data_IF_915779915783
#
_entry.id   IF_915779915783
#
_cell.length_a   1.000
_cell.length_b   1.000
_cell.length_c   1.000
_cell.angle_alpha   90.00
_cell.angle_beta   90.00
_cell.angle_gamma   90.00
#
_symmetry.space_group_name_H-M   'P 1'
#
loop_
_entity.id
_entity.type
_entity.pdbx_description
1 polymer ?
#
# COMPACT_ATOMS: atom_id res chain seq x y z
N UNK A 1 -3.35 -4.33 -26.52
CA UNK A 1 -4.36 -3.00 -26.26
C UNK A 1 -5.21 -3.45 -25.63
N UNK A 2 -6.42 -4.62 -25.77
CA UNK A 2 -7.73 -4.81 -25.29
C UNK A 2 -7.61 -4.79 -23.62
N UNK A 3 -6.30 -5.28 -23.19
CA UNK A 3 -6.39 -5.66 -21.68
C UNK A 3 -6.65 -4.11 -21.26
N UNK A 4 -5.63 -2.94 -21.50
CA UNK A 4 -5.45 -1.49 -21.15
C UNK A 4 -6.92 -0.85 -21.29
N UNK A 5 -8.09 -1.48 -22.06
CA UNK A 5 -8.81 -0.43 -22.17
C UNK A 5 -10.04 -1.33 -20.71
N UNK A 6 -9.98 -2.63 -20.98
CA UNK A 6 -10.51 -3.54 -19.78
C UNK A 6 -10.03 -2.76 -18.62
N UNK A 7 -9.02 -2.73 -17.98
CA UNK A 7 -8.26 -2.48 -16.84
C UNK A 7 -9.01 -0.86 -16.60
N UNK A 8 -8.77 0.03 -17.85
CA UNK A 8 -9.16 1.88 -17.46
C UNK A 8 -11.10 1.37 -17.34
N UNK A 9 -11.91 1.01 -17.82
CA UNK A 9 -12.98 0.57 -17.60
C UNK A 9 -13.34 -0.21 -16.05
N UNK A 10 -12.72 -0.92 -15.65
CA UNK A 10 -12.93 -1.62 -14.23
C UNK A 10 -12.74 -0.29 -13.50
N UNK A 11 -10.87 0.13 -13.46
CA UNK A 11 -11.44 1.39 -12.94
C UNK A 11 -11.95 2.66 -12.72
N UNK A 12 -12.77 2.59 -13.79
CA UNK A 12 -13.76 3.63 -13.74
C UNK A 12 -14.97 3.38 -13.02
N UNK A 13 -15.59 2.05 -13.06
CA UNK A 13 -16.68 1.30 -12.61
C UNK A 13 -16.06 1.35 -11.08
N UNK A 14 -14.88 1.08 -10.51
CA UNK A 14 -14.78 1.23 -8.74
C UNK A 14 -15.21 2.04 -8.44
N UNK A 15 -14.48 3.90 -8.93
CA UNK A 15 -14.70 5.19 -8.61
C UNK A 15 -16.33 5.20 -8.83
N UNK A 16 -17.18 4.74 -9.99
CA UNK A 16 -18.71 4.65 -10.09
C UNK A 16 -19.29 4.52 -8.68
N UNK A 17 -18.87 2.98 -8.40
CA UNK A 17 -19.50 2.16 -7.69
C UNK A 17 -19.32 2.72 -6.05
N UNK A 18 -18.20 3.52 -5.53
CA UNK A 18 -18.00 4.55 -4.35
C UNK A 18 -18.98 5.73 -4.13
N UNK A 19 -19.92 5.09 -3.64
CA UNK A 19 -21.30 5.97 -2.83
C UNK A 19 -20.74 7.51 -1.83
N UNK A 20 -19.43 7.32 -1.27
CA UNK A 20 -18.60 8.36 -0.35
C UNK A 20 -18.32 9.25 -1.10
N UNK A 21 -18.06 9.37 -2.27
CA UNK A 21 -17.48 10.27 -3.31
C UNK A 21 -18.74 10.81 -3.93
N UNK A 22 -18.18 12.43 -4.37
CA UNK A 22 -19.14 13.69 -4.38
C UNK A 22 -19.46 13.19 -6.07
N UNK A 23 -21.27 13.38 -6.35
CA UNK A 23 -22.06 12.93 -7.21
C UNK A 23 -21.22 13.16 -9.01
N UNK A 24 -20.83 14.41 -8.60
CA UNK A 24 -20.25 15.18 -9.89
C UNK A 24 -18.73 14.15 -10.20
N UNK A 25 -17.97 13.42 -9.58
CA UNK A 25 -16.51 12.77 -9.23
C UNK A 25 -16.85 11.46 -10.05
N UNK A 26 -18.35 10.67 -9.75
CA UNK A 26 -18.88 9.52 -10.15
C UNK A 26 -19.10 9.66 -11.45
N UNK A 27 -19.70 10.71 -11.70
CA UNK A 27 -20.37 11.26 -13.29
C UNK A 27 -18.86 11.32 -13.99
N UNK A 28 -18.16 12.13 -13.74
CA UNK A 28 -16.94 12.16 -14.59
C UNK A 28 -16.40 10.74 -14.64
N UNK A 29 -16.29 10.14 -13.92
CA UNK A 29 -15.66 8.33 -14.22
C UNK A 29 -16.26 7.34 -14.87
N UNK A 30 -17.93 7.50 -14.69
CA UNK A 30 -18.71 7.32 -15.51
C UNK A 30 -18.45 7.32 -17.07
N UNK A 31 -18.74 8.83 -17.23
CA UNK A 31 -18.37 9.08 -18.75
C UNK A 31 -16.84 8.97 -19.27
N UNK A 32 -15.71 8.91 -18.63
CA UNK A 32 -14.39 8.48 -18.78
C UNK A 32 -14.40 6.83 -18.93
N UNK A 33 -15.44 5.88 -18.14
CA UNK A 33 -15.92 4.41 -18.50
C UNK A 33 -15.96 3.96 -19.54
N UNK A 34 -16.75 4.66 -20.06
CA UNK A 34 -17.44 5.22 -21.31
C UNK A 34 -17.02 5.13 -22.55
N UNK A 35 -16.04 5.53 -22.42
CA UNK A 35 -14.79 5.63 -23.54
C UNK A 35 -13.96 5.27 -23.80
N UNK A 36 -13.69 4.27 -22.69
CA UNK A 36 -12.62 3.46 -22.52
C UNK A 36 -11.87 2.28 -23.58
N UNK A 37 -13.02 1.94 -24.57
CA UNK A 37 -13.04 0.95 -26.07
C UNK A 37 -12.18 1.93 -26.86
N UNK A 38 -12.63 3.42 -26.54
CA UNK A 38 -12.10 3.74 -28.15
C UNK A 38 -10.56 5.19 -27.84
N UNK A 39 -10.40 4.96 -26.41
CA UNK A 39 -9.65 5.77 -25.97
C UNK A 39 -8.61 5.73 -24.87
N UNK A 40 -7.85 4.16 -24.52
CA UNK A 40 -7.86 3.74 -23.28
C UNK A 40 -7.23 4.72 -22.65
N UNK A 41 -5.92 5.01 -23.70
CA UNK A 41 -4.53 5.33 -23.22
C UNK A 41 -5.16 7.33 -22.35
N UNK A 42 -6.04 8.31 -23.46
CA UNK A 42 -6.80 9.16 -22.66
C UNK A 42 -7.05 9.10 -21.35
N UNK A 43 -8.25 7.84 -21.60
CA UNK A 43 -8.78 8.07 -20.47
C UNK A 43 -7.97 7.56 -18.98
N UNK A 44 -7.10 6.73 -19.21
CA UNK A 44 -6.19 6.51 -17.96
C UNK A 44 -5.88 7.77 -17.63
N UNK A 45 -5.06 9.02 -18.35
CA UNK A 45 -4.53 9.97 -17.67
C UNK A 45 -5.36 10.99 -17.45
N UNK A 46 -6.65 11.00 -17.86
CA UNK A 46 -8.19 11.98 -16.98
C UNK A 46 -8.49 11.25 -16.01
N UNK A 47 -8.59 9.88 -15.93
CA UNK A 47 -8.66 9.33 -14.48
C UNK A 47 -7.59 9.29 -13.23
N UNK A 48 -6.12 9.40 -14.05
CA UNK A 48 -4.66 10.03 -12.91
C UNK A 48 -5.33 11.99 -12.49
N UNK A 49 -5.93 12.34 -13.49
CA UNK A 49 -5.72 13.88 -13.34
C UNK A 49 -6.83 13.56 -11.87
N UNK A 50 -7.84 12.93 -12.40
CA UNK A 50 -9.22 13.25 -11.50
C UNK A 50 -8.95 12.83 -9.88
N UNK A 51 -8.14 11.28 -9.65
CA UNK A 51 -7.33 11.75 -8.97
C UNK A 51 -6.83 12.63 -8.12
N UNK A 52 -5.87 13.35 -8.88
CA UNK A 52 -4.68 14.02 -8.41
C UNK A 52 -5.96 15.47 -7.94
N UNK A 53 -6.51 16.12 -8.56
CA UNK A 53 -7.58 16.48 -7.83
C UNK A 53 -8.25 16.58 -6.75
N UNK A 54 -8.72 15.41 -6.42
CA UNK A 54 -9.54 14.88 -5.13
C UNK A 54 -8.54 13.85 -4.28
N UNK A 55 -7.69 14.08 -4.08
CA UNK A 55 -6.72 13.34 -3.37
C UNK A 55 -6.68 14.33 -1.89
N UNK A 56 -6.52 15.77 -2.32
CA UNK A 56 -6.11 16.48 -1.19
C UNK A 56 -7.97 16.95 -0.37
N UNK A 57 -8.57 16.92 -1.16
CA UNK A 57 -10.08 16.98 -0.28
C UNK A 57 -11.08 16.41 0.48
N UNK A 58 -10.11 15.13 0.09
CA UNK A 58 -10.08 13.62 0.73
C UNK A 58 -9.87 14.33 2.26
N UNK A 59 -11.04 14.11 3.77
CA UNK A 59 -10.87 13.91 4.85
C UNK A 59 -10.10 13.44 5.62
N UNK A 60 -9.19 13.45 5.86
CA UNK A 60 -8.13 12.96 6.64
C UNK A 60 -8.62 13.10 8.50
N UNK A 61 -8.46 11.55 9.38
CA UNK A 61 -8.63 12.74 10.34
C UNK A 61 -7.08 11.73 11.65
N UNK A 62 -6.78 12.31 12.65
CA UNK A 62 -5.75 11.63 13.21
C UNK A 62 -5.68 10.17 13.92
N UNK A 63 -4.79 9.43 13.57
CA UNK A 63 -4.17 7.85 14.09
C UNK A 63 -5.12 8.29 15.58
N UNK A 64 -6.14 6.87 15.85
CA UNK A 64 -6.80 6.97 17.48
C UNK A 64 -6.23 5.46 18.13
N UNK A 65 -4.78 4.84 17.30
CA UNK A 65 -4.44 3.75 17.85
C UNK A 65 -3.32 3.15 17.24
N UNK A 66 -2.81 1.73 17.02
CA UNK A 66 -1.35 1.77 16.46
C UNK A 66 -2.01 0.69 15.45
N UNK A 67 -1.08 1.34 14.06
CA UNK A 67 -1.47 0.68 13.10
C UNK A 67 -0.11 -0.24 12.45
N UNK A 68 0.03 -0.91 11.60
CA UNK A 68 0.91 -1.57 11.19
C UNK A 68 0.30 -1.88 9.24
N UNK A 69 1.56 -2.19 8.79
CA UNK A 69 1.32 -2.25 7.13
C UNK A 69 2.45 -3.52 7.18
N UNK A 70 1.69 -4.55 5.91
CA UNK A 70 2.44 -5.95 5.56
C UNK A 70 2.95 -5.96 4.59
N UNK A 71 4.16 -6.16 4.53
CA UNK A 71 4.80 -6.18 2.71
C UNK A 71 5.40 -7.46 2.66
N UNK A 72 5.48 -8.46 1.77
CA UNK A 72 5.92 -9.55 1.62
C UNK A 72 7.39 -9.49 1.50
N UNK A 73 8.16 -10.53 1.52
CA UNK A 73 9.66 -9.87 1.84
C UNK A 73 10.23 -9.31 0.19
N UNK A 74 10.08 -10.47 -0.58
CA UNK A 74 9.85 -9.73 -2.16
C UNK A 74 9.83 -8.48 -2.06
N UNK A 75 8.69 -7.77 -1.79
CA UNK A 75 8.03 -6.50 -1.64
C UNK A 75 9.23 -5.44 -0.95
N UNK A 76 9.57 -5.91 0.38
CA UNK A 76 10.78 -5.51 0.98
C UNK A 76 12.06 -5.17 0.85
N UNK A 77 12.41 -6.41 -0.05
CA UNK A 77 13.78 -6.14 -1.05
C UNK A 77 13.76 -5.15 -2.06
N UNK A 78 12.48 -5.56 -2.78
CA UNK A 78 11.84 -4.40 -4.03
C UNK A 78 12.34 -2.62 -3.36
N UNK A 79 11.47 -2.19 -2.44
CA UNK A 79 11.28 -0.79 -2.18
C UNK A 79 11.96 -0.52 -1.00
N UNK A 80 12.20 -1.23 0.10
CA UNK A 80 12.86 -1.17 1.53
C UNK A 80 13.81 -0.90 1.67
N UNK A 81 14.24 -1.76 0.98
CA UNK A 81 16.14 -2.59 1.14
C UNK A 81 16.61 -1.27 1.04
N UNK A 82 17.99 -0.91 1.91
CA UNK A 82 19.03 -0.21 1.08
C UNK A 82 19.74 -0.38 0.37
N UNK A 83 20.30 0.45 -0.94
CA UNK A 83 20.92 0.00 -2.29
C UNK A 83 22.10 -0.70 -2.42
N UNK A 84 23.09 -0.42 -0.78
CA UNK A 84 24.05 -0.94 -0.91
C UNK A 84 24.01 -2.60 -0.26
N UNK A 85 23.00 -3.06 0.27
CA UNK A 85 22.43 -4.41 0.61
C UNK A 85 21.58 -5.27 -0.80
N UNK A 86 21.22 -4.43 -1.19
CA UNK A 86 20.42 -5.00 -2.46
C UNK A 86 21.60 -5.00 -3.47
N UNK A 87 22.53 -4.04 -3.88
CA UNK A 87 24.03 -4.81 -4.55
C UNK A 87 24.65 -6.15 -4.42
N UNK A 88 24.83 -6.26 -2.78
CA UNK A 88 25.35 -7.41 -2.45
C UNK A 88 24.52 -8.51 -2.54
N UNK A 89 22.99 -8.59 -2.58
CA UNK A 89 22.53 -9.79 -3.09
C UNK A 89 21.91 -10.19 -4.34
N UNK A 90 22.26 -9.03 -5.15
CA UNK A 90 22.22 -8.69 -6.82
C UNK A 90 20.66 -8.28 -7.47
N UNK A 91 20.30 -9.44 -7.96
CA UNK A 91 18.85 -9.72 -8.15
C UNK A 91 18.33 -10.93 -7.59
N UNK A 92 18.80 -11.30 -6.76
CA UNK A 92 18.48 -12.55 -6.38
C UNK A 92 17.77 -12.31 -4.58
N UNK A 93 16.89 -11.77 -4.62
CA UNK A 93 15.64 -11.92 -3.36
C UNK A 93 15.53 -12.76 -2.77
N UNK A 94 15.61 -14.25 -3.28
CA UNK A 94 15.31 -15.36 -2.41
C UNK A 94 16.98 -15.60 -1.95
N UNK A 95 18.02 -14.95 -1.76
CA UNK A 95 19.57 -15.53 -0.97
C UNK A 95 18.81 -14.30 -0.01
N UNK A 96 18.63 -12.85 -0.18
CA UNK A 96 18.45 -12.29 0.59
C UNK A 96 17.38 -12.80 2.01
N UNK A 97 16.26 -13.57 1.62
CA UNK A 97 15.47 -13.57 2.18
C UNK A 97 16.12 -15.04 3.14
N UNK A 98 16.86 -15.77 2.62
CA UNK A 98 17.13 -16.94 3.28
C UNK A 98 18.36 -16.80 4.22
N UNK A 99 18.72 -15.41 4.00
CA UNK A 99 20.22 -14.57 4.89
C UNK A 99 19.37 -14.12 6.04
N UNK A 100 18.46 -13.43 5.99
CA UNK A 100 17.75 -12.89 6.88
C UNK A 100 17.19 -14.16 8.07
N UNK A 101 16.51 -15.08 7.56
CA UNK A 101 15.87 -16.14 7.85
C UNK A 101 17.46 -16.79 8.71
N UNK A 102 18.69 -16.72 8.40
CA UNK A 102 19.59 -17.71 9.19
C UNK A 102 20.20 -16.29 10.62
N UNK A 103 19.58 -15.56 10.44
CA UNK A 103 19.87 -14.39 11.39
C UNK A 103 19.28 -14.78 13.08
N UNK A 104 20.11 -14.54 14.13
CA UNK A 104 19.60 -14.79 15.39
C UNK A 104 18.09 -14.08 15.21
N UNK A 105 17.92 -12.85 14.80
CA UNK A 105 16.98 -12.25 15.02
C UNK A 105 16.72 -11.40 13.33
N UNK A 106 15.66 -12.09 12.87
CA UNK A 106 15.44 -11.57 11.45
C UNK A 106 14.65 -10.35 11.24
N UNK A 107 14.19 -10.27 12.31
CA UNK A 107 13.37 -8.86 12.55
C UNK A 107 14.28 -7.33 13.05
N UNK A 108 15.37 -7.32 13.90
CA UNK A 108 16.32 -6.72 13.86
C UNK A 108 17.41 -6.17 12.33
N UNK A 109 17.40 -7.52 12.31
CA UNK A 109 18.08 -7.57 10.36
C UNK A 109 17.63 -6.81 9.43
N UNK A 110 16.46 -6.97 9.73
CA UNK A 110 15.82 -6.60 8.15
C UNK A 110 15.43 -4.78 8.72
N UNK A 111 15.26 -4.83 9.97
CA UNK A 111 15.74 -3.11 10.36
C UNK A 111 16.57 -2.07 9.96
N UNK A 112 18.18 -3.11 10.23
CA UNK A 112 19.12 -2.45 10.08
C UNK A 112 19.18 -2.57 8.65
N UNK A 113 18.76 -3.29 7.88
CA UNK A 113 18.55 -3.30 6.27
C UNK A 113 18.03 -2.54 5.80
N UNK A 114 17.13 -1.31 6.47
CA UNK A 114 15.89 -0.42 6.03
C UNK A 114 16.62 1.04 5.19
N UNK A 115 16.19 1.20 4.17
CA UNK A 115 17.06 2.57 2.92
C UNK A 115 16.63 3.26 4.57
N UNK A 116 17.49 4.39 3.68
CA UNK A 116 17.76 5.60 4.72
C UNK A 116 16.81 7.02 4.15
N UNK A 117 15.62 6.66 3.21
CA UNK A 117 14.92 7.65 2.74
C UNK A 117 13.84 7.96 4.00
N UNK A 118 13.67 9.53 3.45
CA UNK A 118 12.73 9.59 4.49
C UNK A 118 11.12 9.72 4.97
N UNK A 119 10.42 9.39 3.41
CA UNK A 119 9.56 8.54 3.41
C UNK A 119 9.41 7.15 3.37
N UNK A 120 9.02 6.09 4.11
CA UNK A 120 9.36 4.73 4.05
C UNK A 120 8.44 4.06 3.27
N UNK A 121 7.07 4.96 3.31
CA UNK A 121 5.95 4.15 2.32
C UNK A 121 4.94 5.42 2.16
N UNK A 122 5.75 5.60 0.63
CA UNK A 122 5.15 6.63 -0.39
C UNK A 122 3.21 6.29 -0.54
N UNK A 123 3.08 7.90 -0.68
CA UNK A 123 0.79 7.47 -0.48
C UNK A 123 0.21 6.58 -1.43
N UNK A 124 1.21 6.39 -2.38
CA UNK A 124 0.23 5.64 -3.62
C UNK A 124 0.23 4.31 -3.10
N UNK A 125 1.36 3.60 -1.95
CA UNK A 125 1.34 2.54 -1.64
C UNK A 125 0.65 2.49 -0.28
N UNK A 126 0.57 3.66 0.74
CA UNK A 126 0.07 4.13 1.97
C UNK A 126 -0.97 3.47 2.84
N UNK A 127 -1.36 2.16 1.99
CA UNK A 127 -2.05 1.19 3.46
C UNK A 127 -2.16 0.60 4.61
N UNK A 128 -2.36 0.59 5.37
CA UNK A 128 -2.57 0.44 7.10
C UNK A 128 -3.39 -0.47 7.18
N UNK A 129 -3.53 -1.45 8.48
CA UNK A 129 -4.26 -1.62 8.81
C UNK A 129 -4.09 -2.04 10.79
N UNK A 130 -5.07 -1.84 12.07
CA UNK A 130 -4.90 -1.52 13.16
C UNK A 130 -4.06 -3.01 13.21
N UNK A 131 -3.04 -2.90 14.59
CA UNK A 131 -2.06 -3.55 14.56
C UNK A 131 -2.66 -4.41 15.72
N UNK A 132 -3.71 -4.73 16.29
CA UNK A 132 -4.77 -5.50 16.51
C UNK A 132 -4.97 -6.46 15.81
N UNK A 133 -5.17 -6.19 14.81
CA UNK A 133 -5.60 -7.69 14.06
C UNK A 133 -4.40 -8.11 13.87
N UNK A 134 -3.13 -8.02 14.04
CA UNK A 134 -2.21 -8.78 13.70
C UNK A 134 -1.65 -9.40 14.58
N UNK A 135 -2.08 -9.02 15.39
CA UNK A 135 -1.37 -9.68 17.31
C UNK A 135 -1.45 -10.65 17.22
N UNK A 136 -0.10 -11.82 17.59
CA UNK A 136 -0.46 -13.15 17.32
C UNK A 136 -0.21 -13.70 16.11
N UNK A 137 -0.56 -13.05 15.00
CA UNK A 137 -0.61 -13.95 13.71
C UNK A 137 0.84 -14.24 13.55
N UNK A 138 1.17 -15.22 12.46
CA UNK A 138 1.88 -15.43 11.71
C UNK A 138 1.77 -15.37 10.27
N UNK A 139 2.63 -15.58 9.00
CA UNK A 139 2.98 -15.18 8.01
C UNK A 139 1.24 -15.68 7.53
N UNK A 140 0.97 -16.89 7.65
CA UNK A 140 0.02 -17.69 7.25
C UNK A 140 -1.33 -17.01 7.40
N UNK A 141 -1.77 -16.91 8.55
CA UNK A 141 -2.84 -16.11 9.28
C UNK A 141 -2.78 -14.61 8.56
N UNK A 142 -1.64 -14.24 8.73
CA UNK A 142 -1.45 -12.52 7.87
C UNK A 142 -2.30 -12.64 6.44
N UNK A 143 -1.59 -13.18 5.78
CA UNK A 143 -1.73 -13.68 4.20
C UNK A 143 -3.27 -13.87 4.21
N UNK A 144 -4.10 -14.95 5.02
CA UNK A 144 -5.53 -15.07 4.77
C UNK A 144 -6.40 -13.84 5.55
N UNK A 145 -5.94 -13.39 6.81
CA UNK A 145 -6.55 -12.30 7.49
C UNK A 145 -6.89 -10.72 6.33
N UNK A 146 -5.74 -10.77 5.48
CA UNK A 146 -5.08 -9.28 5.38
C UNK A 146 -5.82 -10.02 3.48
N UNK A 147 -6.30 -10.91 3.47
CA UNK A 147 -6.67 -11.29 1.71
C UNK A 147 -5.46 -10.94 0.27
N UNK A 148 -4.48 -10.59 0.86
CA UNK A 148 -3.18 -10.74 0.06
C UNK A 148 -2.68 -11.83 -0.84
N UNK A 149 -3.11 -11.69 -2.45
CA UNK A 149 -2.92 -12.17 -3.31
C UNK A 149 -1.73 -12.34 -3.76
N UNK A 150 -1.12 -13.22 -3.95
CA UNK A 150 -0.61 -13.79 -4.82
C UNK A 150 1.26 -13.52 -3.86
N UNK A 151 1.10 -13.00 -2.51
CA UNK A 151 2.05 -12.65 -1.72
C UNK A 151 2.84 -13.73 -1.22
N UNK A 152 3.90 -14.31 -1.11
CA UNK A 152 4.57 -15.36 -0.18
C UNK A 152 4.91 -14.84 0.65
N UNK A 153 4.62 -15.81 1.91
CA UNK A 153 5.70 -15.69 2.93
C UNK A 153 7.35 -15.73 2.88
N UNK A 154 7.89 -14.59 3.59
CA UNK A 154 7.70 -14.47 5.10
C UNK A 154 7.34 -13.06 4.65
N UNK A 155 6.23 -12.44 5.60
CA UNK A 155 6.33 -10.63 5.73
C UNK A 155 6.79 -10.07 6.82
N UNK A 156 7.17 -9.10 6.35
CA UNK A 156 7.94 -7.95 7.15
C UNK A 156 6.84 -6.90 7.51
N UNK A 157 6.75 -6.62 8.85
CA UNK A 157 5.46 -5.84 9.36
C UNK A 157 6.23 -4.50 10.00
N UNK A 158 5.67 -3.81 9.03
CA UNK A 158 6.27 -2.56 10.03
C UNK A 158 5.34 -1.79 11.24
N UNK A 159 5.31 -1.43 12.18
CA UNK A 159 4.49 -1.12 13.02
C UNK A 159 4.62 0.26 13.59
N UNK A 160 3.62 1.37 13.53
CA UNK A 160 3.65 2.66 13.76
C UNK A 160 2.94 2.85 15.23
N UNK A 161 3.20 3.86 16.30
CA UNK A 161 2.56 3.31 17.46
C UNK A 161 1.96 4.60 17.12
N UNK A 162 0.48 4.80 17.86
CA UNK A 162 -0.05 6.41 17.42
C UNK A 162 -0.07 7.48 17.96
N UNK A 163 1.15 7.63 19.04
CA UNK A 163 1.99 8.62 19.53
C UNK A 163 3.31 8.91 18.50
N UNK A 164 3.74 8.08 17.98
CA UNK A 164 4.97 8.46 16.84
C UNK A 164 3.94 8.72 15.69
N UNK A 165 3.00 8.33 15.05
CA UNK A 165 2.12 8.90 13.76
C UNK A 165 1.76 10.37 14.22
N UNK A 166 0.78 10.25 15.09
CA UNK A 166 0.61 11.67 15.56
C UNK A 166 1.84 13.10 15.75
N UNK A 167 3.14 12.54 16.58
CA UNK A 167 4.45 12.96 16.25
C UNK A 167 4.50 14.01 15.14
N UNK A 168 4.75 12.95 13.93
CA UNK A 168 5.02 12.76 12.83
C UNK A 168 3.64 13.45 11.54
N UNK A 169 2.61 13.63 12.02
CA UNK A 169 2.12 14.48 11.62
C UNK A 169 1.01 13.29 10.45
N UNK A 170 1.13 12.34 10.72
CA UNK A 170 0.58 11.66 9.72
C UNK A 170 -1.21 11.51 10.11
N UNK A 171 -1.88 11.50 9.17
CA UNK A 171 -3.25 11.40 8.80
C UNK A 171 -3.93 10.57 8.07
N UNK A 172 -4.50 9.32 8.51
CA UNK A 172 -5.62 8.21 8.18
C UNK A 172 -6.72 8.90 7.47
N UNK A 173 -7.55 8.22 6.58
CA UNK A 173 -9.03 8.16 6.06
C UNK A 173 -8.97 6.63 5.46
N UNK A 174 -10.27 6.65 5.29
CA UNK A 174 -11.00 5.25 4.76
C UNK A 174 -10.31 5.42 2.98
N UNK A 175 -10.46 4.27 2.71
CA UNK A 175 -10.19 4.18 1.01
C UNK A 175 -11.28 4.60 0.35
N UNK A 176 -11.10 5.03 -0.83
CA UNK A 176 -12.06 5.57 -1.49
C UNK A 176 -11.78 5.04 -2.91
N UNK A 177 -12.72 4.62 -3.95
CA UNK A 177 -12.46 4.78 -4.97
C UNK A 177 -11.45 4.83 -6.39
N UNK A 178 -11.00 6.07 -6.29
CA UNK A 178 -9.90 6.76 -6.70
C UNK A 178 -8.98 6.21 -6.54
N UNK A 179 -8.65 5.53 -5.24
CA UNK A 179 -7.25 5.18 -4.38
C UNK A 179 -6.71 4.02 -5.74
N UNK A 180 -8.05 3.41 -6.42
CA UNK A 180 -7.58 2.31 -7.40
C UNK A 180 -6.36 2.88 -8.72
N UNK A 181 -6.95 3.87 -8.79
CA UNK A 181 -5.59 4.60 -9.56
C UNK A 181 -4.45 5.19 -9.37
N UNK A 182 -3.77 4.76 -9.65
CA UNK A 182 -3.05 3.90 -11.15
C UNK A 182 -3.31 2.48 -10.54
N UNK A 183 -3.96 1.91 -11.65
CA UNK A 183 -3.60 0.32 -11.90
C UNK A 183 -2.53 -0.08 -11.67
N UNK A 184 -1.34 0.04 -11.17
CA UNK A 184 0.16 -0.16 -10.54
C UNK A 184 0.30 -1.23 -9.44
N UNK A 185 -1.18 -1.54 -8.96
CA UNK A 185 -0.95 -2.29 -7.87
C UNK A 185 -2.40 -3.59 -8.11
N UNK A 186 -1.90 -4.12 -8.71
CA UNK A 186 -2.99 -5.42 -9.36
C UNK A 186 -3.21 -5.98 -7.84
N UNK A 187 -1.96 -6.00 -6.81
CA UNK A 187 -1.98 -6.70 -5.27
C UNK A 187 -3.00 -6.36 -4.33
N UNK A 188 -3.52 -5.16 -4.81
CA UNK A 188 -4.61 -4.57 -3.95
C UNK A 188 -5.87 -3.89 -4.16
N UNK A 189 -6.75 -4.03 -3.70
CA UNK A 189 -7.99 -3.69 -4.02
C UNK A 189 -8.31 -2.82 -3.00
N UNK A 190 -8.46 -1.35 -3.11
CA UNK A 190 -8.65 -0.37 -2.02
C UNK A 190 -10.69 -1.14 -1.76
N UNK A 191 -10.28 -0.82 0.09
CA UNK A 191 -11.23 -1.54 0.66
C UNK A 191 -11.50 -2.98 0.89
N UNK A 192 -10.66 -3.85 0.16
CA UNK A 192 -10.51 -5.45 0.68
C UNK A 192 -10.02 -5.96 1.47
N UNK A 193 -9.18 -4.68 2.07
CA UNK A 193 -8.52 -5.05 4.13
C UNK A 193 -9.91 -5.05 5.00
N UNK A 194 -9.86 -5.84 5.61
CA UNK A 194 -10.68 -5.41 6.64
C UNK A 194 -10.19 -3.78 7.67
N UNK A 195 -11.04 -3.05 7.74
CA UNK A 195 -10.25 -2.05 8.40
C UNK A 195 -8.95 -1.02 7.96
N UNK A 196 -8.97 -1.39 6.79
CA UNK A 196 -8.03 -0.58 5.66
C UNK A 196 -8.18 0.86 6.09
N UNK A 197 -6.59 1.69 6.48
CA UNK A 197 -6.80 3.29 6.44
C UNK A 197 -5.61 3.64 5.78
N UNK A 198 -5.56 4.74 4.89
CA UNK A 198 -4.72 5.32 4.05
C UNK A 198 -3.94 6.45 4.46
N UNK A 199 -3.13 6.95 4.15
CA UNK A 199 -2.35 7.65 4.67
C UNK A 199 -1.80 8.34 3.27
N UNK A 200 -1.27 9.77 3.19
CA UNK A 200 -0.48 10.73 2.68
C UNK A 200 1.02 9.72 2.56
N UNK A 201 2.34 10.48 3.27
CA UNK A 201 3.56 9.91 2.83
C UNK A 201 3.88 9.12 4.30
N UNK A 202 4.01 8.00 4.73
CA UNK A 202 4.36 7.61 5.95
C UNK A 202 5.68 8.06 5.88
N UNK A 203 6.15 8.94 6.85
CA UNK A 203 7.50 9.39 7.19
C UNK A 203 8.38 7.77 7.94
N UNK A 204 9.86 7.79 7.87
CA UNK A 204 10.52 6.50 8.33
C UNK A 204 10.34 7.05 9.76
N UNK A 205 10.63 8.49 10.33
CA UNK A 205 10.46 8.73 11.90
C UNK A 205 9.05 8.06 12.39
N UNK A 206 8.19 7.85 11.76
CA UNK A 206 7.23 7.24 12.60
C UNK A 206 7.00 5.96 12.48
N UNK A 207 7.99 5.25 12.38
CA UNK A 207 8.38 3.49 12.58
C UNK A 207 8.82 3.33 13.95
N UNK A 208 8.00 2.49 14.39
CA UNK A 208 8.25 2.18 15.96
C UNK A 208 9.34 0.95 15.64
N UNK A 209 8.78 -0.18 15.00
CA UNK A 209 8.95 -1.29 15.25
C UNK A 209 9.05 -2.06 13.69
N UNK A 210 9.89 -2.93 13.93
CA UNK A 210 9.64 -4.07 12.37
C UNK A 210 9.14 -5.24 13.12
N UNK A 211 8.45 -6.30 12.35
CA UNK A 211 8.46 -7.58 13.01
C UNK A 211 8.68 -8.02 11.64
N UNK A 212 9.42 -9.61 12.39
CA UNK A 212 9.16 -10.58 11.00
C UNK A 212 8.16 -11.82 11.45
N UNK A 213 7.52 -12.26 10.44
CA UNK A 213 6.44 -12.98 10.28
C UNK A 213 6.77 -14.08 8.94
N UNK A 214 7.36 -15.28 9.82
CA UNK A 214 7.51 -16.66 9.02
C UNK A 214 6.19 -16.71 8.36
#
# INVERSE_FOLDING_TARGET
MADVAAEVQQLGRIVVNDVALPAFVRREAASLAGLAGRQPGRVRERLEDLRQRLLPDLAGYRPERDYARCVSGETFWRHHLRTDRKAYFGADHKAYLSHLRSQPDPAAAARADLSDADVLVPAEFSWLVSLEQLTGLDGGAIARRLQLRGSAQPFVVFVFPEERLLRHGVTLREPRGVDAIPAKLLQWTPGGVPDERIDRNIPLAALGDVQWRP
#
